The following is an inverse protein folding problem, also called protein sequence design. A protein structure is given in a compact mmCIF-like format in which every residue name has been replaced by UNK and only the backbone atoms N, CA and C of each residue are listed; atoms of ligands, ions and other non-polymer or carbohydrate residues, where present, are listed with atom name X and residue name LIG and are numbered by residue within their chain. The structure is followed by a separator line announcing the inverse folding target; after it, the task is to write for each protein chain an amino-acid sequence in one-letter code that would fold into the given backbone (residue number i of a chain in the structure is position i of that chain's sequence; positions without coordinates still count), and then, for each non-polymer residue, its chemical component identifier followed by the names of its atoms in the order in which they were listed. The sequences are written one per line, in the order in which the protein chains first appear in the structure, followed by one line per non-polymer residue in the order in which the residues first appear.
data_IF_085240248444
#
_entry.id   IF_085240248444
#
_cell.length_a   1.000
_cell.length_b   1.000
_cell.length_c   1.000
_cell.angle_alpha   90.00
_cell.angle_beta   90.00
_cell.angle_gamma   90.00
#
_symmetry.space_group_name_H-M   'P 1'
#
loop_
_entity.id
_entity.type
_entity.pdbx_description
1 polymer ?
#
# COMPACT_ATOMS: atom_id res chain seq x y z
N UNK A 1 17.60 -6.82 3.87
CA UNK A 1 16.39 -6.16 4.70
C UNK A 1 16.10 -5.69 6.15
N UNK A 2 15.94 -5.16 6.89
CA UNK A 2 15.27 -4.93 8.32
C UNK A 2 14.65 -3.60 7.74
N UNK A 3 13.20 -3.94 8.48
CA UNK A 3 11.96 -2.94 9.53
C UNK A 3 11.41 -2.64 10.50
N UNK A 4 11.42 -1.97 11.11
CA UNK A 4 10.78 -1.82 12.31
C UNK A 4 9.76 -0.80 11.95
N UNK A 5 8.05 -1.13 12.51
CA UNK A 5 6.88 -0.64 12.96
C UNK A 5 6.71 -0.90 14.58
N UNK A 6 6.78 0.24 15.60
CA UNK A 6 5.89 0.13 16.95
C UNK A 6 4.39 0.39 16.87
N UNK A 7 3.82 -0.89 17.22
CA UNK A 7 2.27 -0.91 17.41
C UNK A 7 2.05 -0.53 18.64
N UNK A 8 1.22 0.14 19.02
CA UNK A 8 0.55 0.35 20.80
C UNK A 8 -0.82 0.85 20.21
N UNK A 9 -1.59 0.80 21.55
CA UNK A 9 -2.87 0.99 21.76
C UNK A 9 -2.95 2.37 21.96
N UNK A 10 -1.75 3.02 22.77
CA UNK A 10 -2.23 4.14 23.09
C UNK A 10 -2.39 5.24 21.64
N UNK A 11 -2.34 6.27 22.04
CA UNK A 11 -2.92 7.32 20.73
C UNK A 11 -1.12 8.04 20.44
N UNK A 12 -1.09 7.46 18.91
CA UNK A 12 0.07 8.20 18.36
C UNK A 12 -0.47 8.73 17.28
N UNK A 13 0.62 9.06 16.48
CA UNK A 13 0.65 10.30 15.11
C UNK A 13 0.18 9.28 14.07
N UNK A 14 0.13 8.27 13.82
CA UNK A 14 -0.51 7.64 12.70
C UNK A 14 -1.57 6.37 13.62
N UNK A 15 -2.68 6.17 12.72
CA UNK A 15 -3.97 5.09 13.28
C UNK A 15 -3.56 4.49 11.88
N UNK A 16 -3.62 2.60 12.24
CA UNK A 16 -4.57 1.92 11.53
C UNK A 16 -5.54 1.91 11.41
N UNK A 17 -6.13 2.27 10.14
CA UNK A 17 -7.71 2.64 9.81
C UNK A 17 -8.58 1.18 9.63
N UNK A 18 -7.70 0.76 8.55
CA UNK A 18 -8.03 -0.55 8.29
C UNK A 18 -7.51 -1.71 7.93
N UNK A 19 -7.66 -2.90 7.64
CA UNK A 19 -6.69 -4.10 6.64
C UNK A 19 -7.57 -4.90 5.99
N UNK A 20 -7.18 -5.34 5.05
CA UNK A 20 -7.97 -5.77 3.94
C UNK A 20 -7.33 -7.39 3.80
N UNK A 21 -7.17 -8.37 3.32
CA UNK A 21 -6.68 -9.60 3.03
C UNK A 21 -7.30 -9.81 2.03
N UNK A 22 -6.54 -10.30 1.02
CA UNK A 22 -7.33 -11.05 -0.26
C UNK A 22 -6.95 -12.41 -0.68
N UNK A 23 -7.65 -13.53 -1.51
CA UNK A 23 -7.15 -14.20 -2.34
C UNK A 23 -7.51 -15.15 -3.15
N UNK A 24 -7.13 -14.95 -3.85
CA UNK A 24 -8.01 -15.56 -5.29
C UNK A 24 -7.16 -16.26 -6.89
N UNK A 25 -7.12 -16.31 -7.90
CA UNK A 25 -6.12 -17.57 -8.47
C UNK A 25 -4.59 -17.43 -8.24
N UNK A 26 -4.19 -18.22 -8.13
CA UNK A 26 -2.64 -17.99 -8.00
C UNK A 26 -1.88 -17.57 -9.19
N UNK A 27 -2.50 -17.73 -10.86
CA UNK A 27 -2.04 -17.32 -12.04
C UNK A 27 -1.97 -16.01 -12.24
N UNK A 28 -2.45 -15.31 -11.48
CA UNK A 28 -2.73 -13.50 -11.28
C UNK A 28 -2.20 -13.49 -9.95
N UNK A 29 -1.47 -13.70 -9.43
CA UNK A 29 -0.93 -13.37 -7.89
C UNK A 29 -0.34 -11.50 -8.37
N UNK A 30 -0.22 -10.62 -9.22
CA UNK A 30 0.28 -9.50 -9.44
C UNK A 30 -0.88 -8.83 -9.40
N UNK A 31 -2.37 -9.17 -9.29
CA UNK A 31 -3.53 -8.40 -8.96
C UNK A 31 -3.92 -8.54 -7.58
N UNK A 32 -3.09 -9.46 -6.90
CA UNK A 32 -3.51 -9.00 -5.52
C UNK A 32 -3.55 -7.59 -4.66
N UNK A 33 -2.42 -6.61 -5.25
CA UNK A 33 -2.44 -5.36 -5.01
C UNK A 33 -3.77 -4.52 -5.19
N UNK A 34 -4.22 -5.10 -6.57
CA UNK A 34 -5.29 -4.02 -7.04
C UNK A 34 -6.42 -4.39 -6.41
N UNK A 35 -6.50 -5.75 -6.43
CA UNK A 35 -7.88 -6.46 -5.64
C UNK A 35 -8.02 -6.17 -4.02
N UNK A 36 -6.61 -6.36 -3.71
CA UNK A 36 -6.98 -5.48 -1.99
C UNK A 36 -7.15 -4.42 -1.65
N UNK A 37 -6.84 -3.96 -2.75
CA UNK A 37 -7.11 -1.83 -2.54
C UNK A 37 -8.47 -1.60 -2.88
N UNK A 38 -8.90 -2.65 -3.88
CA UNK A 38 -10.25 -2.13 -4.20
C UNK A 38 -11.17 -2.44 -3.23
N UNK A 39 -10.84 -3.96 -2.71
CA UNK A 39 -11.60 -4.44 -1.35
C UNK A 39 -11.59 -3.14 -0.07
N UNK A 40 -10.80 -3.02 -0.04
CA UNK A 40 -10.53 -2.10 1.22
C UNK A 40 -11.48 -0.69 1.18
N UNK A 41 -11.14 -0.35 0.16
CA UNK A 41 -11.61 1.09 -0.53
C UNK A 41 -13.37 0.53 -0.21
N UNK A 42 -13.56 -0.19 -0.78
CA UNK A 42 -15.24 -0.61 -0.45
C UNK A 42 -15.26 -0.79 0.94
N UNK A 43 -14.96 -1.43 1.78
CA UNK A 43 -15.36 -1.59 3.00
C UNK A 43 -15.12 -0.50 3.73
N UNK A 44 -13.94 1.03 3.79
CA UNK A 44 -14.35 1.86 4.76
C UNK A 44 -14.88 2.98 3.65
N UNK A 45 -15.78 2.41 2.65
CA UNK A 45 -16.45 3.77 2.14
C UNK A 45 -15.54 5.06 1.23
N UNK A 46 -14.18 5.10 1.75
CA UNK A 46 -13.49 5.76 1.11
C UNK A 46 -13.04 5.30 -0.26
N UNK A 47 -12.81 6.63 -1.25
CA UNK A 47 -12.49 6.52 -2.89
C UNK A 47 -10.91 7.10 -2.82
N UNK A 48 -10.67 6.34 -3.49
CA UNK A 48 -9.32 7.01 -4.41
C UNK A 48 -8.82 8.50 -4.13
N UNK A 49 -10.07 9.33 -4.21
CA UNK A 49 -9.64 10.85 -4.10
C UNK A 49 -9.75 11.20 -2.94
N UNK A 50 -10.06 10.19 -1.33
CA UNK A 50 -9.90 10.48 -0.03
C UNK A 50 -8.43 9.61 0.17
N UNK A 51 -7.54 9.21 -0.59
CA UNK A 51 -6.41 8.65 -0.34
C UNK A 51 -5.17 9.74 -1.07
N UNK A 52 -4.55 10.61 0.51
CA UNK A 52 -3.35 11.17 -0.41
C UNK A 52 -1.51 10.64 -0.65
N UNK A 53 -1.84 9.04 -0.22
CA UNK A 53 -0.47 8.82 -0.56
C UNK A 53 -0.59 6.89 -0.95
N UNK A 54 -0.03 6.61 -1.93
CA UNK A 54 -0.18 5.23 -2.39
C UNK A 54 0.82 4.52 -2.56
N UNK A 55 1.16 3.64 -1.31
CA UNK A 55 2.47 2.61 -1.66
C UNK A 55 2.05 1.26 -2.24
N UNK A 56 2.42 0.76 -3.41
CA UNK A 56 2.49 -1.08 -3.65
C UNK A 56 3.47 -1.35 -3.86
N UNK A 57 3.77 -2.55 -2.86
CA UNK A 57 5.29 -3.58 -3.50
C UNK A 57 5.33 -3.92 -4.91
N UNK A 58 6.29 -3.31 -5.51
CA UNK A 58 6.68 -3.25 -6.69
C UNK A 58 7.66 -4.80 -6.91
N UNK A 59 7.07 -5.79 -6.43
CA UNK A 59 7.41 -7.17 -6.78
C UNK A 59 7.84 -7.56 -7.92
N UNK A 60 7.03 -6.77 -9.05
CA UNK A 60 7.52 -7.26 -10.39
C UNK A 60 7.11 -5.53 -11.09
N UNK A 61 7.76 -4.79 -12.35
CA UNK A 61 7.05 -4.39 -12.80
C UNK A 61 5.43 -4.17 -13.42
N UNK A 62 4.70 -5.25 -13.54
CA UNK A 62 3.34 -5.30 -14.11
C UNK A 62 2.65 -5.10 -13.01
N UNK A 63 3.12 -4.50 -11.67
CA UNK A 63 2.50 -4.35 -10.56
C UNK A 63 1.71 -2.59 -10.86
N UNK A 64 3.13 -1.82 -11.43
CA UNK A 64 2.77 -0.63 -11.74
C UNK A 64 1.90 -0.43 -12.91
N UNK A 65 2.17 -1.11 -14.04
CA UNK A 65 1.13 -1.21 -14.89
C UNK A 65 -0.28 -1.44 -14.60
N UNK A 66 -0.73 -2.04 -13.49
CA UNK A 66 -2.15 -2.19 -12.88
C UNK A 66 -1.94 -0.90 -12.21
N UNK A 67 -1.31 -0.59 -11.48
CA UNK A 67 -2.27 1.16 -10.63
C UNK A 67 -2.21 2.00 -11.61
N UNK A 68 -1.27 1.74 -12.89
CA UNK A 68 -2.08 2.83 -13.77
C UNK A 68 -2.74 2.98 -15.17
N UNK A 69 -2.95 1.84 -15.25
CA UNK A 69 -4.22 1.16 -16.10
C UNK A 69 -5.76 1.15 -14.94
N UNK A 70 -5.67 1.30 -13.83
CA UNK A 70 -6.92 1.33 -12.79
C UNK A 70 -7.32 2.33 -12.36
N UNK A 71 -6.08 3.52 -12.15
CA UNK A 71 -5.93 4.49 -11.56
C UNK A 71 -4.92 5.74 -12.14
N UNK A 72 -5.34 6.13 -13.72
CA UNK A 72 -4.39 6.79 -14.40
C UNK A 72 -4.16 8.03 -13.67
N UNK A 73 -5.33 8.85 -13.08
CA UNK A 73 -5.23 10.57 -12.65
C UNK A 73 -4.74 10.18 -11.50
N UNK A 74 -3.94 9.42 -10.87
CA UNK A 74 -3.28 9.18 -9.30
C UNK A 74 -1.69 8.83 -8.93
N UNK A 75 -1.50 8.97 -10.11
CA UNK A 75 0.17 8.22 -10.39
C UNK A 75 1.29 9.40 -9.78
N UNK A 76 0.31 10.67 -9.41
CA UNK A 76 1.36 11.74 -8.73
C UNK A 76 1.72 11.73 -7.32
N UNK A 77 0.43 10.65 -6.17
CA UNK A 77 0.63 10.00 -5.37
C UNK A 77 1.20 8.40 -4.82
N UNK A 78 1.41 8.04 -6.05
CA UNK A 78 1.98 6.43 -5.87
C UNK A 78 3.45 6.68 -6.17
N UNK A 79 3.84 5.53 -5.27
CA UNK A 79 5.18 5.53 -4.90
C UNK A 79 6.23 6.20 -4.71
N UNK A 80 5.92 7.62 -3.84
CA UNK A 80 6.26 8.79 -4.22
C UNK A 80 7.67 9.26 -3.79
N UNK A 81 8.40 8.44 -2.99
CA UNK A 81 9.76 8.19 -2.57
C UNK A 81 10.11 6.90 -3.55
N UNK A 82 10.22 6.72 -4.70
CA UNK A 82 10.62 5.21 -5.20
C UNK A 82 9.89 3.96 -4.93
N UNK A 83 9.95 2.77 -5.44
CA UNK A 83 9.67 1.66 -4.77
C UNK A 83 10.68 0.40 -4.61
N UNK A 84 10.18 -0.99 -4.84
CA UNK A 84 11.10 -2.44 -5.02
C UNK A 84 11.56 -2.07 -5.61
N UNK A 85 11.11 -1.45 -7.07
CA UNK A 85 12.38 -1.56 -8.34
C UNK A 85 13.89 -0.97 -8.06
N UNK A 86 13.61 0.17 -7.51
CA UNK A 86 14.87 0.87 -7.16
C UNK A 86 15.09 0.78 -5.76
N UNK A 87 14.99 0.11 -4.60
CA UNK A 87 15.63 -0.41 -3.61
C UNK A 87 15.53 -1.59 -3.62
N UNK A 88 14.81 -2.71 -4.20
CA UNK A 88 15.31 -3.99 -3.77
C UNK A 88 14.14 -4.80 -2.87
N UNK A 89 13.68 -5.42 -2.77
CA UNK A 89 12.15 -6.33 -2.49
C UNK A 89 12.87 -7.11 -1.51
N UNK A 90 13.02 -7.45 -0.31
CA UNK A 90 13.74 -7.85 0.86
C UNK A 90 12.74 -8.77 1.58
N UNK A 91 11.70 -9.33 0.84
CA UNK A 91 10.75 -9.94 1.24
C UNK A 91 9.90 -9.76 3.12
N UNK A 92 10.95 -10.23 3.87
CA UNK A 92 9.82 -10.94 4.69
C UNK A 92 10.10 -8.98 6.02
N UNK A 93 10.58 -8.11 5.18
CA UNK A 93 10.84 -6.82 5.71
C UNK A 93 10.03 -5.73 4.46
N UNK A 94 9.52 -5.89 3.57
CA UNK A 94 9.14 -5.25 2.34
C UNK A 94 6.91 -4.34 3.06
N UNK A 95 6.50 -5.21 3.51
CA UNK A 95 5.36 -4.65 3.88
C UNK A 95 5.53 -3.26 4.78
N UNK A 96 6.35 -3.86 5.84
CA UNK A 96 7.21 -2.69 6.88
C UNK A 96 7.83 -1.56 6.61
N UNK A 97 7.91 -1.74 5.37
CA UNK A 97 8.98 -0.89 4.36
C UNK A 97 7.72 0.24 3.84
N UNK A 98 6.98 -0.56 3.13
CA UNK A 98 5.90 0.41 2.50
C UNK A 98 5.35 1.19 3.29
N UNK A 99 4.71 0.86 5.11
CA UNK A 99 4.05 1.28 6.45
C UNK A 99 5.15 2.40 6.24
N UNK A 100 6.35 2.01 6.46
CA UNK A 100 7.27 3.38 6.64
C UNK A 100 7.26 5.13 5.87
N UNK A 101 7.57 4.34 4.37
CA UNK A 101 7.38 5.06 3.14
C UNK A 101 6.05 5.86 2.89
N UNK A 102 4.83 5.25 3.26
CA UNK A 102 3.29 5.79 3.26
C UNK A 102 3.92 6.99 4.46
N UNK A 103 3.92 6.67 5.81
CA UNK A 103 4.38 7.63 6.95
C UNK A 103 4.90 8.57 6.51
N UNK A 104 6.05 8.85 6.15
CA UNK A 104 6.95 9.31 5.91
C UNK A 104 6.33 10.13 4.80
N UNK A 105 5.82 9.66 3.57
CA UNK A 105 5.33 10.45 2.65
C UNK A 105 3.73 11.35 2.79
N UNK A 106 3.13 10.95 3.77
CA UNK A 106 1.85 11.77 4.60
C UNK A 106 2.54 12.67 5.14
N UNK A 107 3.17 12.67 5.94
CA UNK A 107 4.06 13.90 6.87
C UNK A 107 4.90 15.22 5.84
N UNK A 108 5.32 13.95 4.40
CA UNK A 108 5.65 14.90 3.73
C UNK A 108 5.17 15.89 3.22
N UNK A 109 3.75 15.84 2.58
CA UNK A 109 2.40 16.46 1.37
C UNK A 109 1.77 16.89 2.57
N UNK A 110 1.58 16.88 3.34
CA UNK A 110 0.69 16.46 4.65
C UNK A 110 -1.06 16.27 4.93
N UNK A 111 -1.02 14.91 4.13
CA UNK A 111 -1.76 14.17 3.48
C UNK A 111 -2.26 13.78 5.15
N UNK A 112 -3.89 13.12 5.32
CA UNK A 112 -4.37 12.50 6.34
C UNK A 112 -4.25 10.51 5.94
N UNK A 113 -4.67 10.21 4.79
CA UNK A 113 -5.25 8.60 4.36
C UNK A 113 -3.47 8.63 3.67
N UNK A 114 -2.66 7.07 4.45
CA UNK A 114 -2.26 6.02 3.01
C UNK A 114 -3.14 4.94 2.83
N UNK A 115 -2.71 4.51 1.71
CA UNK A 115 -3.30 3.20 1.37
C UNK A 115 -1.28 2.42 0.67
N UNK A 116 -1.30 1.19 1.86
CA UNK A 116 -0.08 0.75 1.59
C UNK A 116 -1.33 -0.69 0.68
N UNK A 117 -0.39 -1.67 -0.32
CA UNK A 117 -0.56 -2.93 -1.02
C UNK A 117 0.37 -3.90 -1.12
N UNK A 118 0.17 -5.12 -1.13
CA UNK A 118 1.33 -6.07 -1.24
C UNK A 118 0.73 -7.43 -2.15
N UNK A 119 0.98 -7.58 -3.17
CA UNK A 119 0.75 -9.09 -3.71
C UNK A 119 1.25 -9.71 -3.30
N UNK A 120 0.93 -11.24 -2.80
CA UNK A 120 1.56 -12.28 -2.77
C UNK A 120 1.88 -13.19 -3.41
N UNK A 121 2.51 -14.35 -3.62
CA UNK A 121 2.76 -15.42 -4.47
C UNK A 121 1.61 -16.31 -3.65
N UNK A 122 1.48 -17.10 -4.84
CA UNK A 122 0.13 -18.28 -4.59
C UNK A 122 -1.54 -17.18 -4.57
N UNK A 123 -1.33 -15.87 -5.54
CA UNK A 123 -2.96 -15.54 -5.46
C UNK A 123 -3.31 -14.71 -4.38
N UNK A 124 -2.19 -14.32 -3.24
CA UNK A 124 -2.93 -13.48 -2.26
C UNK A 124 -2.47 -11.98 -2.59
N UNK A 125 -2.87 -10.72 -1.43
CA UNK A 125 -2.97 -9.43 -1.22
C UNK A 125 -3.16 -8.97 0.07
N UNK A 126 -2.61 -7.99 0.50
CA UNK A 126 -3.35 -7.37 1.60
C UNK A 126 -2.77 -5.49 1.09
N UNK A 127 -3.91 -5.42 1.93
CA UNK A 127 -3.85 -3.73 1.77
C UNK A 127 -4.17 -3.08 2.88
N UNK A 128 -4.14 -2.10 3.41
CA UNK A 128 -3.82 -1.28 4.68
C UNK A 128 -3.84 0.39 4.38
N UNK A 129 -4.83 0.73 4.87
CA UNK A 129 -5.12 2.23 5.13
C UNK A 129 -4.64 2.79 6.65
N UNK A 130 -3.61 3.77 6.60
CA UNK A 130 -3.59 4.34 7.76
C UNK A 130 -3.81 5.57 7.21
N UNK A 131 -4.13 6.14 8.94
CA UNK A 131 -4.73 7.94 8.88
C UNK A 131 -3.50 8.09 10.20
N UNK A 132 -3.21 9.63 9.54
CA UNK A 132 -2.22 10.35 10.24
C UNK A 132 -3.66 11.33 11.08
N UNK A 133 -3.05 11.25 12.16
CA UNK A 133 -3.98 11.86 13.04
C UNK A 133 -3.51 13.34 13.38
#
# INVERSE_FOLDING_TARGET
GAAFVYLSNKKGPFKIHSVKPWAGNPQFSPEGALESTEGILKRTGLTMDDIDVVEWNEAFAIIDVLFDKAYPNYTGKYNMFGGALAYGHPYGCSGAILVLHCMAALESCGGRYGLCAIAGAGGTGTALIMERM
#
